data_IF_985983334168
#
_entry.id   IF_985983334168
#
_cell.length_a   1.000
_cell.length_b   1.000
_cell.length_c   1.000
_cell.angle_alpha   90.00
_cell.angle_beta   90.00
_cell.angle_gamma   90.00
#
_symmetry.space_group_name_H-M   'P 1'
#
loop_
_entity.id
_entity.type
_entity.pdbx_description
1 polymer ?
#
# COMPACT_ATOMS: atom_id res chain seq x y z
N UNK A 1 4.37 -34.88 -12.63
CA UNK A 1 4.00 -33.70 -13.49
C UNK A 1 3.51 -32.41 -12.86
N UNK A 2 4.48 -31.45 -12.99
CA UNK A 2 4.38 -30.23 -12.56
C UNK A 2 3.54 -29.27 -12.58
N UNK A 3 3.32 -28.16 -11.49
CA UNK A 3 1.92 -27.39 -10.94
C UNK A 3 2.30 -26.47 -12.81
N UNK A 4 3.06 -26.26 -13.24
CA UNK A 4 2.99 -25.72 -14.79
C UNK A 4 2.46 -26.68 -15.82
N UNK A 5 2.44 -27.80 -15.68
CA UNK A 5 2.39 -28.73 -16.52
C UNK A 5 0.53 -29.32 -16.62
N UNK A 6 0.32 -29.13 -15.70
CA UNK A 6 -1.40 -28.99 -14.88
C UNK A 6 -2.02 -27.52 -15.45
N UNK A 7 -1.40 -26.40 -15.10
CA UNK A 7 -1.73 -24.90 -15.52
C UNK A 7 -2.25 -25.21 -17.30
N UNK A 8 -0.88 -25.32 -17.57
CA UNK A 8 -1.09 -25.41 -19.74
C UNK A 8 -1.95 -26.54 -19.84
N UNK A 9 -2.02 -27.70 -19.61
CA UNK A 9 -3.07 -28.67 -20.15
C UNK A 9 -4.94 -27.92 -20.06
N UNK A 10 -4.83 -27.42 -18.88
CA UNK A 10 -5.98 -26.39 -19.14
C UNK A 10 -6.40 -25.13 -19.50
N UNK A 11 -5.39 -24.64 -20.14
CA UNK A 11 -5.30 -23.69 -21.01
C UNK A 11 -5.17 -24.08 -22.44
N UNK A 12 -4.70 -25.28 -22.66
CA UNK A 12 -4.83 -26.03 -23.96
C UNK A 12 -6.27 -26.79 -24.22
N UNK A 13 -7.15 -27.14 -22.71
CA UNK A 13 -8.20 -27.06 -23.06
C UNK A 13 -9.09 -26.38 -22.89
N UNK A 14 -9.05 -25.34 -22.64
CA UNK A 14 -10.10 -23.98 -22.69
C UNK A 14 -9.95 -23.30 -24.02
N UNK A 15 -9.01 -23.49 -24.54
CA UNK A 15 -8.34 -23.00 -25.72
C UNK A 15 -9.22 -23.91 -26.96
N UNK A 16 -9.74 -24.86 -26.61
CA UNK A 16 -10.68 -25.80 -27.60
C UNK A 16 -10.98 -25.22 -28.80
N UNK A 17 -9.74 -25.92 -29.95
CA UNK A 17 -10.13 -26.16 -31.63
C UNK A 17 -11.26 -25.60 -32.23
N UNK A 18 -11.78 -24.51 -32.35
CA UNK A 18 -12.49 -24.10 -33.38
C UNK A 18 -12.74 -22.64 -34.21
N UNK A 19 -12.20 -22.61 -35.56
CA UNK A 19 -12.32 -20.98 -35.36
C UNK A 19 -13.86 -20.12 -35.39
N UNK A 20 -13.67 -19.17 -34.58
CA UNK A 20 -14.85 -18.15 -34.89
C UNK A 20 -14.96 -17.19 -35.68
N UNK A 21 -16.03 -17.56 -37.06
CA UNK A 21 -16.29 -17.04 -37.78
C UNK A 21 -16.33 -15.08 -37.60
N UNK A 22 -15.87 -14.10 -37.78
CA UNK A 22 -16.35 -13.11 -37.21
C UNK A 22 -17.44 -12.27 -38.39
N UNK A 23 -18.54 -12.31 -38.16
CA UNK A 23 -19.56 -11.44 -38.69
C UNK A 23 -19.19 -9.88 -38.12
N UNK A 24 -19.06 -8.96 -39.13
CA UNK A 24 -19.05 -7.44 -38.68
C UNK A 24 -20.49 -7.19 -38.56
N UNK A 25 -21.15 -7.02 -37.05
CA UNK A 25 -22.25 -6.10 -36.88
C UNK A 25 -22.07 -4.54 -37.53
N UNK A 26 -22.52 -4.23 -38.58
CA UNK A 26 -22.85 -2.65 -38.67
C UNK A 26 -23.40 -2.10 -37.68
N UNK A 27 -23.37 -1.23 -36.76
CA UNK A 27 -23.93 -0.22 -35.99
C UNK A 27 -23.81 0.53 -36.45
N UNK A 28 -25.59 1.59 -36.67
CA UNK A 28 -26.13 2.26 -37.33
C UNK A 28 -25.92 3.52 -36.24
N UNK A 29 -25.52 4.61 -36.72
CA UNK A 29 -25.02 5.83 -35.64
C UNK A 29 -26.51 6.50 -36.01
N UNK A 30 -27.53 6.99 -34.99
CA UNK A 30 -28.47 7.81 -35.38
C UNK A 30 -28.06 9.19 -35.00
N UNK A 31 -27.72 9.90 -35.89
CA UNK A 31 -27.44 11.65 -34.96
C UNK A 31 -29.11 12.50 -34.56
N UNK A 32 -28.95 12.45 -33.80
CA UNK A 32 -30.08 13.04 -32.81
C UNK A 32 -29.74 14.75 -33.28
N UNK A 33 -30.75 15.22 -33.94
CA UNK A 33 -30.53 16.73 -34.94
C UNK A 33 -30.61 17.93 -33.50
N UNK A 34 -29.66 18.96 -33.10
CA UNK A 34 -30.27 20.33 -32.61
C UNK A 34 -30.84 21.35 -33.39
N UNK A 35 -31.42 21.70 -33.23
CA UNK A 35 -32.24 22.85 -34.02
C UNK A 35 -31.68 24.22 -33.98
N UNK A 36 -30.98 24.66 -34.41
CA UNK A 36 -30.39 26.01 -34.02
C UNK A 36 -30.96 27.03 -35.10
N UNK A 37 -32.02 28.14 -33.82
CA UNK A 37 -32.70 29.01 -34.42
C UNK A 37 -31.62 30.49 -34.40
N UNK A 38 -31.54 30.84 -35.87
CA UNK A 38 -30.39 32.02 -35.60
C UNK A 38 -30.83 33.30 -35.25
N UNK A 39 -30.83 34.25 -34.65
CA UNK A 39 -31.32 35.50 -34.54
C UNK A 39 -30.03 36.59 -34.07
N UNK A 40 -29.38 37.23 -34.68
CA UNK A 40 -27.90 37.76 -34.44
C UNK A 40 -27.21 38.58 -33.85
N UNK A 41 -26.05 39.14 -33.09
CA UNK A 41 -26.03 39.98 -33.13
C UNK A 41 -24.36 40.06 -33.50
N UNK A 42 -23.69 40.82 -34.41
CA UNK A 42 -22.45 41.50 -34.97
C UNK A 42 -21.68 41.78 -34.05
N UNK A 43 -20.43 41.38 -33.72
CA UNK A 43 -19.17 41.65 -32.49
C UNK A 43 -18.43 42.13 -33.39
N UNK A 44 -17.94 43.09 -34.07
CA UNK A 44 -16.87 44.15 -34.21
C UNK A 44 -16.11 44.60 -33.08
N UNK A 45 -14.38 44.44 -33.07
CA UNK A 45 -13.76 44.56 -32.38
C UNK A 45 -13.26 46.13 -32.25
N UNK A 46 -13.08 46.64 -31.03
CA UNK A 46 -12.99 48.08 -30.77
C UNK A 46 -12.42 48.39 -28.88
N UNK A 47 -11.19 48.85 -29.08
CA UNK A 47 -10.55 48.69 -28.09
C UNK A 47 -10.80 50.12 -27.04
N UNK A 48 -10.98 50.09 -25.59
CA UNK A 48 -11.37 50.95 -24.72
C UNK A 48 -11.35 50.88 -23.53
N UNK A 49 -10.57 50.92 -22.67
CA UNK A 49 -10.04 51.25 -21.63
C UNK A 49 -11.08 52.24 -20.71
N UNK A 50 -12.12 52.42 -20.07
CA UNK A 50 -11.96 53.39 -18.94
C UNK A 50 -12.80 53.68 -18.31
N UNK A 51 -13.10 54.29 -16.67
CA UNK A 51 -13.45 54.15 -15.74
C UNK A 51 -14.69 54.75 -15.08
N UNK A 52 -15.35 54.96 -14.37
CA UNK A 52 -15.62 55.75 -12.92
C UNK A 52 -16.81 56.99 -13.66
N UNK A 53 -18.12 57.08 -13.04
CA UNK A 53 -18.72 57.87 -12.84
C UNK A 53 -20.20 57.76 -12.18
N UNK A 54 -20.64 57.95 -11.35
CA UNK A 54 -22.10 56.99 -10.97
C UNK A 54 -23.26 58.62 -12.12
N UNK A 55 -24.44 57.68 -12.52
CA UNK A 55 -25.35 58.40 -11.92
C UNK A 55 -26.57 56.90 -12.14
N UNK A 56 -27.41 57.38 -10.63
CA UNK A 56 -28.51 56.39 -9.72
C UNK A 56 -30.05 56.77 -11.20
N UNK A 57 -30.38 55.46 -11.25
CA UNK A 57 -31.80 55.69 -11.83
C UNK A 57 -32.21 54.99 -11.43
N UNK A 58 -33.69 54.78 -10.66
CA UNK A 58 -34.50 53.88 -9.83
C UNK A 58 -35.50 53.95 -10.27
N UNK A 59 -36.74 53.19 -10.54
CA UNK A 59 -37.08 51.47 -10.10
C UNK A 59 -37.81 51.19 -11.21
N UNK A 60 -38.50 49.61 -11.98
CA UNK A 60 -39.22 49.60 -12.70
C UNK A 60 -39.15 48.25 -13.72
N UNK A 61 -39.17 47.64 -12.98
CA UNK A 61 -40.04 46.03 -13.25
C UNK A 61 -39.50 45.29 -14.33
N UNK A 62 -38.66 44.38 -13.44
CA UNK A 62 -38.54 42.74 -14.00
C UNK A 62 -37.17 42.57 -14.56
N UNK A 63 -36.17 42.74 -14.16
CA UNK A 63 -34.91 41.40 -14.23
C UNK A 63 -35.25 39.80 -13.58
N UNK A 64 -35.38 39.23 -14.25
CA UNK A 64 -35.26 37.77 -14.38
C UNK A 64 -33.75 37.28 -13.96
N UNK A 65 -33.55 37.39 -12.73
CA UNK A 65 -32.39 37.03 -12.18
C UNK A 65 -32.14 35.64 -12.13
N UNK A 66 -31.79 35.16 -13.17
CA UNK A 66 -31.58 33.52 -12.81
C UNK A 66 -30.68 33.41 -11.89
N UNK A 67 -32.04 33.08 -10.39
CA UNK A 67 -30.91 32.82 -9.12
C UNK A 67 -30.46 31.51 -9.06
N UNK A 68 -29.04 31.69 -9.88
CA UNK A 68 -28.08 30.46 -9.52
C UNK A 68 -27.95 30.60 -7.78
N UNK A 69 -28.58 30.04 -7.11
CA UNK A 69 -28.03 29.91 -5.65
C UNK A 69 -26.77 28.42 -5.80
N UNK A 70 -25.95 29.74 -5.65
CA UNK A 70 -24.30 28.86 -5.24
C UNK A 70 -24.43 28.10 -4.10
N UNK A 71 -24.65 26.10 -4.29
CA UNK A 71 -25.06 25.82 -3.39
C UNK A 71 -23.70 25.74 -3.10
N UNK A 72 -23.16 26.35 -1.93
CA UNK A 72 -22.02 26.37 -1.28
C UNK A 72 -22.13 24.80 -0.38
N UNK A 73 -21.47 23.92 -0.41
CA UNK A 73 -21.95 22.38 0.37
C UNK A 73 -21.77 22.98 1.56
N UNK A 74 -22.33 23.14 2.13
CA UNK A 74 -22.69 23.04 3.53
C UNK A 74 -21.22 22.84 4.50
N UNK A 75 -20.11 23.60 4.83
CA UNK A 75 -18.89 23.21 5.43
C UNK A 75 -19.39 22.51 6.59
N UNK A 76 -20.24 21.61 7.33
CA UNK A 76 -20.45 21.14 8.57
C UNK A 76 -19.43 20.54 8.93
N UNK A 77 -19.38 20.46 10.35
CA UNK A 77 -18.04 19.84 10.26
C UNK A 77 -18.81 18.49 10.86
N UNK A 78 -17.83 17.43 10.17
CA UNK A 78 -19.04 16.57 9.86
C UNK A 78 -17.68 15.21 11.37
N UNK A 79 -18.57 15.39 12.42
CA UNK A 79 -18.47 14.26 13.40
C UNK A 79 -18.15 12.99 12.74
N UNK A 80 -16.67 12.76 13.23
CA UNK A 80 -16.31 11.15 13.10
C UNK A 80 -16.65 10.38 14.34
N UNK A 81 -16.95 10.30 14.88
CA UNK A 81 -17.14 9.01 16.23
C UNK A 81 -16.56 8.08 16.33
N UNK A 82 -15.57 7.36 15.41
CA UNK A 82 -14.59 6.67 15.31
C UNK A 82 -13.64 6.44 16.48
N UNK A 83 -13.44 4.92 16.99
CA UNK A 83 -12.47 4.97 17.81
C UNK A 83 -11.16 5.07 17.49
N UNK A 84 -10.37 6.00 18.48
CA UNK A 84 -9.07 6.22 18.05
C UNK A 84 -8.08 5.91 19.12
N UNK A 85 -8.32 4.89 20.22
CA UNK A 85 -7.82 4.18 21.29
C UNK A 85 -8.32 3.11 21.64
N UNK A 86 -7.54 1.91 21.47
CA UNK A 86 -7.59 0.74 22.10
C UNK A 86 -7.78 0.90 23.48
N UNK A 87 -7.18 1.16 24.27
CA UNK A 87 -7.51 1.29 25.83
C UNK A 87 -6.71 0.29 26.58
N UNK A 88 -6.10 -0.90 25.27
CA UNK A 88 -5.48 -2.18 25.88
C UNK A 88 -4.13 -2.02 26.56
N UNK A 89 -3.82 -3.01 27.52
CA UNK A 89 -2.16 -2.92 28.52
C UNK A 89 -1.25 -3.59 26.86
N UNK A 90 -0.30 -3.56 27.41
CA UNK A 90 0.51 -3.59 26.15
C UNK A 90 0.95 -5.37 26.00
N UNK A 91 0.35 -6.17 27.22
CA UNK A 91 0.72 -7.44 27.09
C UNK A 91 -0.07 -8.00 26.24
N UNK A 92 -1.65 -7.36 26.54
CA UNK A 92 -2.68 -7.54 25.75
C UNK A 92 -2.39 -7.35 24.51
N UNK A 93 -1.79 -6.06 23.98
CA UNK A 93 -1.52 -6.03 22.70
C UNK A 93 -0.50 -6.68 22.11
N UNK A 94 0.45 -7.14 22.37
CA UNK A 94 1.37 -8.33 21.80
C UNK A 94 0.55 -9.39 21.63
N UNK A 95 -0.20 -9.98 23.02
CA UNK A 95 -1.28 -11.36 22.40
C UNK A 95 -1.96 -10.92 21.23
N UNK A 96 -2.95 -10.33 21.36
CA UNK A 96 -3.85 -9.64 19.92
C UNK A 96 -2.59 -9.61 18.80
N UNK A 97 -1.38 -8.88 18.84
CA UNK A 97 -0.65 -8.82 17.26
C UNK A 97 -0.31 -10.20 17.01
N UNK A 98 0.17 -11.19 18.30
CA UNK A 98 0.41 -12.38 17.97
C UNK A 98 -0.52 -13.62 17.15
N UNK A 99 -1.58 -13.58 18.35
CA UNK A 99 -3.03 -13.89 17.77
C UNK A 99 -3.41 -13.38 15.83
N UNK A 100 -3.47 -12.41 15.51
CA UNK A 100 -3.49 -12.01 13.98
C UNK A 100 -2.48 -12.44 13.21
N UNK A 101 -1.64 -12.24 13.36
CA UNK A 101 0.14 -12.61 12.76
C UNK A 101 -0.15 -14.34 12.18
N UNK A 102 -0.26 -14.56 13.49
CA UNK A 102 -0.14 -16.33 13.10
C UNK A 102 -1.54 -16.86 12.46
N UNK A 103 -2.80 -16.02 12.57
CA UNK A 103 -4.01 -16.31 11.68
C UNK A 103 -3.43 -16.35 10.58
N UNK A 104 -2.58 -15.05 10.46
CA UNK A 104 -2.47 -14.45 8.66
C UNK A 104 -0.95 -15.61 8.02
N UNK A 105 -0.91 -16.66 9.26
CA UNK A 105 0.40 -17.54 8.72
C UNK A 105 2.29 -16.63 9.16
N UNK A 106 2.13 -15.92 9.57
CA UNK A 106 3.17 -15.57 9.97
C UNK A 106 3.68 -16.56 11.19
N UNK A 107 5.08 -16.89 10.87
CA UNK A 107 5.98 -17.33 12.38
C UNK A 107 5.89 -16.26 13.49
N UNK A 108 5.63 -16.71 14.35
CA UNK A 108 5.71 -15.51 15.90
C UNK A 108 7.06 -15.93 16.78
N UNK A 109 7.75 -15.53 16.97
CA UNK A 109 8.58 -15.34 18.79
C UNK A 109 8.90 -14.32 18.83
N UNK A 110 8.48 -14.05 20.00
CA UNK A 110 8.66 -13.24 21.52
C UNK A 110 10.04 -13.64 22.09
N UNK A 111 10.91 -12.74 21.54
CA UNK A 111 12.28 -12.70 22.41
C UNK A 111 12.69 -11.42 22.92
N UNK A 112 13.28 -11.86 24.60
CA UNK A 112 14.34 -11.19 25.09
C UNK A 112 15.47 -9.97 23.96
N UNK A 113 15.89 -9.15 24.46
CA UNK A 113 16.63 -8.01 23.92
C UNK A 113 18.41 -9.08 23.58
N UNK A 114 18.68 -10.05 24.64
CA UNK A 114 19.27 -10.94 24.77
C UNK A 114 19.41 -11.80 23.70
N UNK A 115 18.76 -12.38 23.62
CA UNK A 115 18.09 -13.47 22.49
C UNK A 115 18.08 -13.27 21.38
N UNK A 116 17.42 -11.71 20.74
CA UNK A 116 17.67 -11.48 19.34
C UNK A 116 18.90 -11.34 18.30
N UNK A 117 19.56 -11.67 18.59
CA UNK A 117 21.02 -12.44 17.84
C UNK A 117 20.81 -13.39 17.60
N UNK A 118 20.34 -14.10 18.30
CA UNK A 118 20.71 -15.74 18.36
C UNK A 118 19.27 -16.64 17.36
N UNK A 119 18.12 -15.25 17.99
CA UNK A 119 17.06 -16.05 17.26
C UNK A 119 16.82 -15.37 15.46
N UNK A 120 17.66 -14.47 15.53
CA UNK A 120 17.69 -13.82 13.63
C UNK A 120 18.69 -14.61 13.21
N UNK A 121 19.87 -15.56 13.78
CA UNK A 121 20.97 -16.69 13.46
C UNK A 121 20.07 -17.69 13.01
N UNK A 122 19.23 -18.31 13.75
CA UNK A 122 18.77 -19.54 13.46
C UNK A 122 17.71 -19.55 12.37
N UNK A 123 16.98 -18.10 12.25
CA UNK A 123 16.29 -17.72 10.75
C UNK A 123 17.03 -18.00 9.67
N UNK A 124 18.22 -17.59 9.54
CA UNK A 124 19.13 -17.17 8.72
C UNK A 124 20.43 -18.23 8.61
N UNK A 125 20.22 -19.12 9.01
CA UNK A 125 21.22 -20.50 9.08
C UNK A 125 21.56 -20.68 7.67
N UNK A 126 22.67 -20.70 7.15
CA UNK A 126 22.89 -21.29 5.69
C UNK A 126 22.31 -20.51 4.59
N UNK A 127 21.78 -19.28 4.68
CA UNK A 127 20.93 -18.06 3.80
C UNK A 127 21.88 -17.14 3.45
N UNK A 128 21.66 -16.60 2.46
CA UNK A 128 22.12 -15.20 1.87
C UNK A 128 21.36 -14.11 2.05
N UNK A 129 20.90 -13.02 2.45
CA UNK A 129 20.34 -12.21 2.94
C UNK A 129 20.52 -10.20 2.37
N UNK A 130 19.53 -9.70 2.53
CA UNK A 130 20.13 -8.47 2.49
C UNK A 130 19.20 -8.40 3.75
N UNK A 131 20.19 -6.68 4.30
CA UNK A 131 19.92 -6.34 5.17
C UNK A 131 19.81 -4.51 4.63
N UNK A 132 19.24 -3.60 5.42
CA UNK A 132 19.38 -1.95 5.20
C UNK A 132 20.49 -1.70 5.98
N UNK A 133 20.92 -0.89 5.04
CA UNK A 133 22.42 0.23 5.68
C UNK A 133 22.29 0.64 7.43
N UNK A 134 21.59 1.12 7.74
CA UNK A 134 20.91 1.51 9.10
C UNK A 134 20.38 0.58 9.86
N UNK A 135 20.02 -0.83 9.66
CA UNK A 135 19.95 -1.99 10.24
C UNK A 135 21.50 -2.09 11.78
N UNK A 136 20.97 -2.19 12.79
CA UNK A 136 22.01 -2.27 13.92
C UNK A 136 22.63 -3.62 13.80
N UNK A 137 24.19 -3.17 13.35
CA UNK A 137 25.26 -3.94 13.13
C UNK A 137 25.05 -5.26 14.76
N UNK A 138 24.86 -5.18 15.72
CA UNK A 138 24.61 -5.81 17.04
C UNK A 138 23.45 -6.44 16.52
N UNK A 139 22.75 -6.48 15.81
CA UNK A 139 21.70 -7.60 15.66
C UNK A 139 22.14 -8.90 14.83
N UNK A 140 23.47 -8.82 14.01
CA UNK A 140 24.12 -9.52 13.01
C UNK A 140 24.96 -10.29 13.88
N UNK A 141 25.01 -11.43 14.00
CA UNK A 141 26.24 -12.21 14.67
C UNK A 141 27.10 -12.91 13.38
N UNK A 142 28.26 -12.86 14.20
CA UNK A 142 29.35 -12.78 13.27
C UNK A 142 29.59 -13.57 12.12
N UNK A 143 29.15 -14.84 12.34
CA UNK A 143 28.78 -16.14 11.14
C UNK A 143 27.60 -15.79 10.00
N UNK A 144 26.67 -14.60 10.13
CA UNK A 144 26.00 -13.84 9.45
C UNK A 144 26.49 -13.28 8.66
N UNK A 145 27.29 -12.35 9.18
CA UNK A 145 27.58 -11.39 8.21
C UNK A 145 28.05 -11.13 7.35
N UNK A 146 29.08 -12.13 6.69
CA UNK A 146 29.59 -13.02 5.79
C UNK A 146 28.77 -13.07 4.97
N UNK A 147 27.51 -13.48 4.82
CA UNK A 147 26.33 -13.41 4.24
C UNK A 147 25.38 -12.68 3.88
N UNK A 148 25.43 -11.39 4.47
CA UNK A 148 25.15 -10.16 4.44
C UNK A 148 24.96 -8.98 3.38
N UNK A 149 24.31 -9.23 2.78
CA UNK A 149 24.35 -7.61 1.41
C UNK A 149 23.71 -6.65 1.51
N UNK A 150 24.80 -5.44 1.80
CA UNK A 150 23.99 -4.43 2.44
C UNK A 150 22.81 -3.71 1.10
N UNK A 151 21.81 -2.99 1.22
CA UNK A 151 20.94 -1.89 0.09
C UNK A 151 21.12 -1.02 0.82
N UNK A 152 21.12 0.25 0.21
CA UNK A 152 20.58 1.80 0.49
C UNK A 152 20.22 2.06 -0.48
N UNK A 153 20.05 3.95 -0.53
CA UNK A 153 19.29 4.60 -1.89
C UNK A 153 20.37 4.96 -2.46
N UNK A 154 21.77 5.08 -1.99
CA UNK A 154 23.05 5.90 -2.55
C UNK A 154 23.50 4.54 -3.61
N UNK A 155 23.39 2.89 -3.08
CA UNK A 155 23.68 1.97 -3.37
C UNK A 155 22.84 1.19 -3.70
N UNK A 156 21.95 1.17 -3.56
CA UNK A 156 20.96 0.24 -4.27
C UNK A 156 21.30 -0.94 -5.25
N UNK A 157 20.69 -2.14 -4.57
CA UNK A 157 21.03 -3.35 -5.39
C UNK A 157 19.42 -3.37 -6.57
N UNK A 158 19.96 -3.79 -7.74
CA UNK A 158 19.06 -4.25 -8.95
C UNK A 158 18.37 -5.79 -8.31
N UNK A 159 17.08 -5.54 -8.87
CA UNK A 159 16.09 -6.83 -8.98
C UNK A 159 16.21 -8.32 -9.23
N UNK A 160 17.32 -8.11 -9.69
CA UNK A 160 17.79 -9.28 -9.91
C UNK A 160 18.78 -10.06 -9.27
N UNK A 161 19.53 -9.22 -8.31
CA UNK A 161 19.78 -9.38 -7.43
C UNK A 161 19.44 -9.59 -6.01
N UNK A 162 18.10 -9.13 -5.66
CA UNK A 162 17.38 -9.16 -4.88
C UNK A 162 16.72 -10.44 -5.25
N UNK A 163 16.22 -11.01 -6.00
CA UNK A 163 15.68 -12.38 -6.14
C UNK A 163 16.58 -13.23 -5.77
N UNK A 164 17.64 -13.28 -6.05
CA UNK A 164 18.94 -14.10 -6.04
C UNK A 164 19.52 -14.51 -4.27
N UNK A 165 18.40 -13.74 -3.80
CA UNK A 165 18.78 -13.72 -2.12
C UNK A 165 17.77 -14.10 -1.70
N UNK A 166 18.14 -14.96 -0.62
CA UNK A 166 17.45 -15.95 0.33
C UNK A 166 16.20 -15.41 1.01
N UNK A 167 16.87 -13.99 1.59
CA UNK A 167 15.96 -13.47 2.97
C UNK A 167 15.87 -11.51 2.80
N UNK A 168 15.36 -11.21 3.73
CA UNK A 168 16.11 -9.79 4.28
C UNK A 168 15.77 -10.11 5.18
N UNK A 169 16.16 -8.86 6.19
CA UNK A 169 16.21 -8.59 7.84
C UNK A 169 15.83 -7.32 7.50
N UNK A 170 14.65 -6.89 8.63
CA UNK A 170 14.39 -5.42 8.93
C UNK A 170 14.05 -5.41 9.95
N UNK A 171 13.81 -4.01 10.39
CA UNK A 171 13.17 -3.46 11.82
C UNK A 171 11.75 -2.88 10.72
N UNK A 172 10.98 -2.41 11.87
CA UNK A 172 9.33 -2.25 11.83
C UNK A 172 8.77 -0.50 12.13
N UNK A 173 8.30 0.14 11.77
CA UNK A 173 7.78 1.23 12.14
C UNK A 173 6.83 1.17 13.42
N UNK A 174 5.78 0.99 13.34
CA UNK A 174 4.87 0.66 13.74
C UNK A 174 4.26 -0.86 13.26
N UNK A 175 3.35 -1.34 14.57
CA UNK A 175 2.38 -2.18 14.41
C UNK A 175 1.21 -2.67 15.03
N UNK A 176 0.14 -2.63 13.76
CA UNK A 176 -1.25 -2.58 14.84
C UNK A 176 -1.37 -3.55 14.95
N UNK A 177 -2.12 -3.96 16.39
CA UNK A 177 -2.85 -5.70 16.40
C UNK A 177 -3.43 -5.73 16.27
N UNK A 178 -5.05 -4.79 16.42
CA UNK A 178 -6.19 -5.53 15.49
C UNK A 178 -6.24 -5.88 14.43
N UNK A 179 -5.57 -5.50 13.47
CA UNK A 179 -5.23 -5.76 11.97
C UNK A 179 -4.58 -7.12 11.80
N UNK A 180 -3.53 -7.22 12.67
CA UNK A 180 -1.99 -7.91 12.96
C UNK A 180 -0.73 -7.02 11.40
N UNK A 181 -1.16 -5.67 11.36
CA UNK A 181 -0.47 -4.97 10.69
C UNK A 181 0.59 -4.77 10.81
N UNK A 182 2.43 -5.09 10.34
CA UNK A 182 3.14 -4.45 10.57
C UNK A 182 3.57 -3.50 9.56
N UNK A 183 3.80 -2.13 10.15
CA UNK A 183 4.32 -1.24 9.29
C UNK A 183 5.68 -0.30 8.71
N UNK A 184 6.17 -0.74 7.41
CA UNK A 184 7.33 -0.09 7.44
C UNK A 184 7.20 1.34 6.37
N UNK A 185 7.87 2.29 6.86
CA UNK A 185 7.72 3.56 6.45
C UNK A 185 9.20 4.03 5.66
N UNK A 186 10.48 3.21 5.42
CA UNK A 186 11.18 2.95 5.19
C UNK A 186 12.49 3.97 5.34
N UNK A 187 12.37 4.09 6.66
CA UNK A 187 13.53 4.59 7.57
C UNK A 187 14.70 3.81 7.43
N UNK A 188 15.94 3.84 8.04
CA UNK A 188 17.20 3.28 7.71
C UNK A 188 17.78 2.12 8.25
N UNK A 189 16.53 1.56 9.24
CA UNK A 189 16.75 -0.11 9.82
C UNK A 189 15.79 -0.44 8.89
N UNK A 190 15.02 0.06 7.92
CA UNK A 190 13.86 -0.99 7.11
C UNK A 190 14.39 -0.88 5.47
N UNK A 191 14.87 0.42 4.87
CA UNK A 191 15.81 -0.10 3.78
C UNK A 191 14.54 0.61 2.73
N UNK A 192 14.74 0.47 1.84
CA UNK A 192 13.99 0.53 0.21
C UNK A 192 13.04 -0.67 0.31
N UNK A 193 11.71 -0.30 -0.02
CA UNK A 193 10.28 -0.95 -0.61
C UNK A 193 10.78 -1.80 -1.10
N UNK A 194 11.72 -2.19 -2.16
CA UNK A 194 12.47 -3.32 -2.75
C UNK A 194 12.61 -4.80 -1.74
N UNK A 195 13.76 -4.35 -1.13
CA UNK A 195 13.95 -5.07 -0.37
C UNK A 195 13.47 -6.29 0.89
N UNK A 196 12.27 -5.35 0.99
CA UNK A 196 10.78 -6.24 1.68
C UNK A 196 10.30 -6.63 0.72
N UNK A 197 9.99 -6.97 -0.42
CA UNK A 197 9.35 -7.18 -1.43
C UNK A 197 9.55 -8.44 -2.59
N UNK A 198 11.36 -8.28 -2.59
CA UNK A 198 11.51 -9.37 -3.54
C UNK A 198 11.88 -10.13 -3.06
N UNK A 199 13.11 -10.53 -1.84
CA UNK A 199 13.42 -11.77 -1.54
C UNK A 199 12.23 -12.48 -1.13
N UNK A 200 12.07 -14.12 -0.78
CA UNK A 200 10.97 -14.82 -0.46
C UNK A 200 10.47 -15.30 0.94
N UNK A 201 11.57 -14.76 1.69
CA UNK A 201 11.60 -15.07 3.11
C UNK A 201 11.80 -13.31 3.74
N UNK A 202 11.11 -12.78 4.69
CA UNK A 202 11.31 -11.81 4.99
C UNK A 202 11.53 -12.03 7.15
N UNK A 203 12.57 -11.95 7.72
CA UNK A 203 12.40 -12.05 9.26
C UNK A 203 12.48 -10.31 9.35
N UNK A 204 11.36 -10.12 10.03
CA UNK A 204 11.31 -8.68 10.89
C UNK A 204 10.91 -8.70 12.09
N UNK A 205 11.87 -7.29 12.81
CA UNK A 205 11.94 -7.11 13.87
C UNK A 205 11.08 -5.98 14.58
N UNK A 206 10.25 -6.35 15.68
CA UNK A 206 8.97 -5.81 16.49
C UNK A 206 9.21 -5.17 17.33
N UNK A 207 9.98 -3.81 17.70
CA UNK A 207 10.04 -3.43 19.28
C UNK A 207 8.67 -3.55 20.04
N UNK A 208 8.79 -4.11 20.72
CA UNK A 208 7.17 -4.23 21.51
C UNK A 208 6.30 -2.61 22.12
N UNK A 209 7.75 -1.85 21.89
CA UNK A 209 7.15 0.06 22.03
C UNK A 209 6.70 0.42 20.78
N UNK A 210 6.29 -0.01 19.92
CA UNK A 210 5.90 0.07 18.57
C UNK A 210 4.64 -0.25 18.19
N UNK A 211 4.39 -1.41 19.06
CA UNK A 211 2.63 -2.03 18.86
C UNK A 211 1.82 -1.19 19.28
N UNK A 212 0.96 -0.75 18.47
CA UNK A 212 -0.66 -0.12 18.93
C UNK A 212 -1.86 -0.83 19.05
N UNK A 213 -3.16 -0.55 19.31
CA UNK A 213 -3.98 -0.96 19.28
C UNK A 213 -4.84 -1.52 17.87
N UNK A 214 -4.88 -0.08 17.45
CA UNK A 214 -5.72 0.35 16.11
C UNK A 214 -4.97 1.22 15.30
N UNK A 215 -5.61 1.32 13.57
CA UNK A 215 -4.64 1.98 12.80
C UNK A 215 -4.77 3.90 13.11
N UNK A 216 -5.91 3.82 13.92
CA UNK A 216 -5.51 5.72 13.46
C UNK A 216 -4.40 5.98 15.06
N UNK A 217 -4.47 4.95 15.98
CA UNK A 217 -2.83 5.07 16.56
C UNK A 217 -1.54 4.92 15.86
N UNK A 218 -1.98 3.58 14.76
CA UNK A 218 -0.50 3.53 14.20
C UNK A 218 -0.17 4.68 13.68
N UNK A 219 -0.99 5.17 12.49
CA UNK A 219 -0.85 6.34 11.33
C UNK A 219 -0.76 7.57 12.11
N UNK A 220 -1.13 7.77 13.36
CA UNK A 220 -0.73 9.06 14.35
C UNK A 220 0.52 9.20 15.05
N UNK A 221 1.65 7.91 14.28
CA UNK A 221 3.38 7.83 14.51
C UNK A 221 4.00 7.67 13.31
N UNK A 222 2.97 7.81 12.26
CA UNK A 222 3.75 7.48 10.61
C UNK A 222 4.02 9.07 10.09
N UNK A 223 5.14 9.42 9.47
CA UNK A 223 5.28 10.43 8.56
C UNK A 223 4.83 9.86 6.91
N UNK A 224 3.58 10.37 6.90
CA UNK A 224 2.80 9.89 5.48
C UNK A 224 3.30 10.83 4.60
N UNK A 225 4.41 11.49 4.28
CA UNK A 225 5.38 11.83 3.01
C UNK A 225 6.02 11.29 2.64
N UNK A 226 6.41 9.42 3.82
CA UNK A 226 6.93 8.53 3.04
C UNK A 226 6.17 7.34 2.38
N UNK A 227 6.83 6.50 1.87
CA UNK A 227 6.30 5.66 1.77
C UNK A 227 6.42 4.47 2.57
N UNK A 228 4.83 4.15 2.95
CA UNK A 228 4.50 2.82 3.81
C UNK A 228 4.04 1.95 2.88
N UNK A 229 4.63 0.52 4.08
CA UNK A 229 4.51 -0.84 3.64
C UNK A 229 3.79 -1.23 4.27
N UNK A 230 2.33 -1.80 4.24
CA UNK A 230 2.02 -2.54 5.18
C UNK A 230 1.57 -3.56 5.11
N UNK A 231 2.26 -4.45 6.05
CA UNK A 231 2.37 -6.25 6.33
C UNK A 231 1.31 -6.55 6.80
N UNK A 232 0.34 -7.52 6.18
CA UNK A 232 -0.67 -7.97 7.18
C UNK A 232 -0.53 -9.65 7.36
N UNK A 233 0.42 -10.48 6.98
CA UNK A 233 0.52 -11.34 6.86
C UNK A 233 1.98 -12.13 5.65
N UNK A 234 2.18 -12.86 5.21
CA UNK A 234 3.03 -13.78 4.05
C UNK A 234 1.99 -13.26 2.90
N UNK A 235 2.88 -12.84 1.82
CA UNK A 235 2.08 -12.70 0.69
C UNK A 235 1.48 -13.62 -0.02
N UNK A 236 -0.33 -13.56 -0.28
CA UNK A 236 -0.98 -14.58 -1.01
C UNK A 236 -2.04 -13.29 -1.65
N UNK A 237 -2.31 -14.13 -3.02
CA UNK A 237 -3.44 -13.34 -3.47
C UNK A 237 -4.51 -14.37 -4.08
N UNK A 238 -5.66 -14.18 -3.57
CA UNK A 238 -6.94 -14.75 -3.63
C UNK A 238 -7.16 -14.48 -5.11
N UNK A 239 -7.35 -15.45 -5.84
CA UNK A 239 -8.21 -15.06 -7.40
C UNK A 239 -9.55 -15.04 -7.56
N UNK A 240 -10.15 -14.73 -8.41
CA UNK A 240 -11.68 -14.34 -7.98
C UNK A 240 -12.61 -15.32 -7.74
N UNK A 241 -11.69 -16.59 -7.66
CA UNK A 241 -12.62 -18.34 -7.70
C UNK A 241 -12.12 -18.66 -6.02
N UNK A 242 -11.33 -17.45 -5.84
CA UNK A 242 -10.79 -17.51 -4.02
C UNK A 242 -10.04 -18.67 -3.72
N UNK A 243 -9.45 -19.11 -4.42
CA UNK A 243 -8.02 -19.39 -4.08
C UNK A 243 -6.99 -18.92 -3.91
N UNK A 244 -5.98 -18.95 -2.56
CA UNK A 244 -5.09 -18.08 -2.52
C UNK A 244 -3.81 -18.92 -3.20
N UNK A 245 -3.00 -18.61 -3.53
CA UNK A 245 -2.03 -18.76 -4.22
C UNK A 245 -1.15 -17.40 -4.12
N UNK A 246 0.02 -18.66 -3.20
CA UNK A 246 1.48 -17.50 -2.47
C UNK A 246 1.97 -17.05 -3.28
N UNK A 247 3.04 -15.78 -2.96
CA UNK A 247 4.33 -15.37 -3.50
C UNK A 247 4.38 -14.84 -4.61
N UNK A 248 3.07 -14.38 -5.02
CA UNK A 248 3.45 -13.66 -6.39
C UNK A 248 3.47 -11.83 -6.18
N UNK A 249 3.64 -11.54 -5.22
CA UNK A 249 3.69 -10.32 -4.36
C UNK A 249 4.08 -9.88 -3.51
N UNK A 250 4.99 -10.60 -3.39
CA UNK A 250 6.06 -10.50 -1.97
C UNK A 250 6.19 -12.03 -1.64
N UNK A 251 7.12 -11.69 0.06
CA UNK A 251 7.79 -13.15 0.47
C UNK A 251 6.97 -13.86 0.88
N UNK A 252 6.81 -14.97 0.42
CA UNK A 252 6.06 -16.08 1.09
C UNK A 252 6.32 -16.50 2.14
N UNK A 253 7.12 -16.40 2.73
CA UNK A 253 7.68 -17.07 4.72
C UNK A 253 7.77 -15.80 5.48
N UNK A 254 7.41 -15.29 6.57
CA UNK A 254 7.13 -14.41 7.33
C UNK A 254 7.39 -14.39 8.42
N UNK A 255 8.67 -14.10 8.94
CA UNK A 255 9.04 -14.41 10.62
C UNK A 255 9.10 -13.15 11.56
N UNK A 256 8.24 -13.02 12.10
CA UNK A 256 8.05 -12.07 13.24
C UNK A 256 8.87 -11.72 14.68
N UNK A 257 9.58 -11.20 14.64
CA UNK A 257 10.67 -11.20 16.13
C UNK A 257 9.99 -9.92 17.07
N UNK A 258 9.20 -10.54 18.09
CA UNK A 258 8.85 -9.51 18.97
C UNK A 258 9.89 -9.18 19.88
N UNK A 259 10.39 -7.75 20.11
CA UNK A 259 11.71 -7.77 20.72
C UNK A 259 11.14 -7.13 22.38
N UNK A 260 11.10 -7.44 23.55
CA UNK A 260 10.96 -6.83 25.13
C UNK A 260 12.43 -6.76 25.55
#
# INVERSE_FOLDING_TARGET
MSARDDILARIHAALGTAPAEVTPSAAEVTSGGAEVTSGGAEVTPGGGEVTSGGAEVTPGGGEVTSGGAEVTPGSGEVTRPYRTTSGLAQDELVALLVDRLEDYKASVEIVGRDGLVEAIRVRLDGKTFVAPAGLPSEWLHSSLAEHAVTDSREAPLGVDRLDALDAVVTSSAVSVAETGTIILDGSPDQGRRAISLVPDHHVCVVPVETIVGLVPEGFARLDITRPLTLISGPSATSDIELERVEGVHGPRILDVLIVR
#
